data_IF_035308535781
#
_entry.id   IF_035308535781
#
_cell.length_a   1.000
_cell.length_b   1.000
_cell.length_c   1.000
_cell.angle_alpha   90.00
_cell.angle_beta   90.00
_cell.angle_gamma   90.00
#
_symmetry.space_group_name_H-M   'P 1'
#
loop_
_entity.id
_entity.type
_entity.pdbx_description
1 polymer ?
#
# COMPACT_ATOMS: atom_id res chain seq x y z
N UNK A 1 11.53 -15.52 -6.32
CA UNK A 1 11.03 -16.55 -6.74
C UNK A 1 10.26 -16.98 -5.23
N UNK A 2 8.75 -16.54 -5.57
CA UNK A 2 7.34 -16.61 -4.35
C UNK A 2 6.83 -17.49 -4.32
N UNK A 3 6.32 -18.62 -3.91
CA UNK A 3 5.46 -19.28 -3.95
C UNK A 3 4.23 -18.63 -3.49
N UNK A 4 3.10 -18.54 -4.31
CA UNK A 4 1.60 -18.40 -4.69
C UNK A 4 0.50 -19.21 -4.70
N UNK A 5 -0.73 -18.99 -4.30
CA UNK A 5 -1.63 -20.04 -4.66
C UNK A 5 -2.79 -19.23 -4.81
N UNK A 6 -3.81 -19.32 -5.59
CA UNK A 6 -5.13 -18.48 -6.73
C UNK A 6 -6.10 -19.16 -5.31
N UNK A 7 -7.25 -18.16 -5.03
CA UNK A 7 -8.39 -18.39 -4.50
C UNK A 7 -9.20 -19.69 -5.22
N UNK A 8 -8.74 -19.90 -6.34
CA UNK A 8 -9.08 -20.93 -6.96
C UNK A 8 -8.47 -22.52 -6.58
N UNK A 9 -7.44 -22.30 -5.66
CA UNK A 9 -6.45 -23.77 -5.30
C UNK A 9 -5.41 -23.49 -5.48
N UNK A 10 -4.97 -23.38 -7.09
CA UNK A 10 -3.59 -23.33 -8.02
C UNK A 10 -2.63 -22.80 -7.45
N UNK A 11 -1.58 -23.60 -6.97
CA UNK A 11 -0.44 -23.32 -6.41
C UNK A 11 0.46 -22.98 -7.70
N UNK A 12 1.22 -22.18 -7.66
CA UNK A 12 2.82 -21.76 -8.49
C UNK A 12 3.61 -20.89 -8.28
N UNK A 13 4.24 -21.07 -9.14
CA UNK A 13 5.96 -20.45 -8.55
C UNK A 13 5.75 -18.84 -8.73
N UNK A 14 6.32 -17.92 -9.05
CA UNK A 14 6.48 -16.59 -9.38
C UNK A 14 7.92 -15.89 -9.15
N UNK A 15 8.35 -15.83 -10.26
CA UNK A 15 9.88 -15.97 -10.63
C UNK A 15 10.01 -14.75 -12.00
N UNK A 16 10.67 -13.41 -11.08
CA UNK A 16 10.65 -12.29 -12.05
C UNK A 16 12.13 -11.95 -12.01
N UNK A 17 12.44 -11.39 -13.23
CA UNK A 17 13.89 -11.16 -13.37
C UNK A 17 14.63 -9.98 -12.29
N UNK A 18 13.62 -8.90 -12.66
CA UNK A 18 13.49 -8.24 -11.96
C UNK A 18 12.38 -7.56 -10.53
N UNK A 19 12.36 -6.97 -9.47
CA UNK A 19 11.45 -6.65 -8.44
C UNK A 19 10.30 -5.66 -9.26
N UNK A 20 9.13 -6.23 -9.89
CA UNK A 20 7.54 -5.57 -10.32
C UNK A 20 7.08 -5.52 -9.60
N UNK A 21 6.36 -4.36 -9.42
CA UNK A 21 5.15 -4.19 -8.94
C UNK A 21 3.88 -4.31 -9.63
N UNK A 22 2.88 -5.42 -9.13
CA UNK A 22 1.33 -5.99 -9.82
C UNK A 22 0.49 -4.78 -9.37
N UNK A 23 -0.25 -4.39 -10.23
CA UNK A 23 -1.41 -3.62 -9.21
C UNK A 23 -2.71 -4.71 -9.75
N UNK A 24 -3.97 -3.86 -9.09
CA UNK A 24 -4.94 -4.56 -9.53
C UNK A 24 -5.34 -4.51 -10.74
N UNK A 25 -6.10 -5.70 -11.49
CA UNK A 25 -6.30 -6.04 -12.93
C UNK A 25 -5.05 -6.69 -13.79
N UNK A 26 -3.65 -6.69 -13.33
CA UNK A 26 -3.04 -7.02 -14.35
C UNK A 26 -3.47 -9.03 -14.13
N UNK A 27 -2.56 -9.13 -14.94
CA UNK A 27 -3.04 -10.84 -15.34
C UNK A 27 -1.00 -11.07 -15.55
N UNK A 28 -0.96 -12.52 -14.43
CA UNK A 28 0.32 -13.15 -14.38
C UNK A 28 -0.39 -14.49 -15.41
N UNK A 29 0.09 -14.72 -16.47
CA UNK A 29 0.47 -15.69 -17.31
C UNK A 29 1.47 -16.76 -17.02
N UNK A 30 1.00 -17.95 -17.23
CA UNK A 30 1.57 -19.15 -16.51
C UNK A 30 2.01 -20.00 -17.77
N UNK A 31 2.89 -21.07 -17.26
CA UNK A 31 3.45 -21.61 -18.90
C UNK A 31 2.70 -22.28 -19.86
N UNK A 32 1.57 -22.84 -19.36
CA UNK A 32 0.35 -23.86 -20.05
C UNK A 32 -0.70 -22.22 -20.79
N UNK A 33 -0.15 -21.23 -20.44
CA UNK A 33 -1.08 -20.11 -21.35
C UNK A 33 -2.66 -19.84 -20.24
N UNK A 34 -2.39 -20.51 -19.03
CA UNK A 34 -3.46 -19.84 -18.49
C UNK A 34 -3.22 -18.55 -17.86
N UNK A 35 -4.21 -17.84 -17.35
CA UNK A 35 -4.12 -16.68 -17.04
C UNK A 35 -4.61 -16.02 -15.86
N UNK A 36 -3.46 -15.18 -14.83
CA UNK A 36 -4.13 -15.58 -13.09
C UNK A 36 -4.34 -13.79 -12.90
N UNK A 37 -5.84 -13.43 -13.03
CA UNK A 37 -6.03 -12.12 -12.42
C UNK A 37 -5.06 -11.64 -11.21
N UNK A 38 -4.84 -10.81 -10.94
CA UNK A 38 -4.06 -9.86 -10.09
C UNK A 38 -4.91 -8.78 -9.27
N UNK A 39 -6.13 -9.76 -8.10
CA UNK A 39 -7.20 -8.97 -7.33
C UNK A 39 -6.26 -8.18 -6.13
N UNK A 40 -6.40 -7.20 -6.02
CA UNK A 40 -6.12 -6.17 -4.75
C UNK A 40 -6.96 -6.40 -3.81
N UNK A 41 -6.64 -7.39 -2.85
CA UNK A 41 -7.30 -7.72 -1.90
C UNK A 41 -8.31 -6.51 -0.80
N UNK A 42 -9.82 -6.59 -0.58
CA UNK A 42 -10.17 -5.32 0.09
C UNK A 42 -9.60 -5.61 1.95
N UNK A 43 -9.58 -4.35 2.22
CA UNK A 43 -8.64 -4.23 3.18
C UNK A 43 -9.50 -2.84 4.22
N UNK A 44 -9.49 -3.05 5.62
CA UNK A 44 -9.90 -2.19 6.35
C UNK A 44 -8.86 -0.92 6.17
N UNK A 45 -9.69 0.13 5.78
CA UNK A 45 -8.38 1.64 5.40
C UNK A 45 -9.52 2.85 6.02
N UNK A 46 -8.46 3.64 6.63
CA UNK A 46 -9.15 5.08 6.75
C UNK A 46 -9.94 5.88 5.24
N UNK A 47 -10.71 6.00 5.44
CA UNK A 47 -11.17 7.15 4.27
C UNK A 47 -11.40 8.47 4.96
N UNK A 48 -10.71 9.53 4.21
CA UNK A 48 -9.79 10.57 5.02
C UNK A 48 -11.12 11.78 3.49
N UNK A 49 -11.91 12.42 4.18
CA UNK A 49 -12.35 13.88 3.51
C UNK A 49 -12.32 15.31 4.29
N UNK A 50 -12.57 15.95 3.40
CA UNK A 50 -12.88 17.60 3.77
C UNK A 50 -12.20 18.69 2.98
N UNK A 51 -12.20 20.00 3.80
CA UNK A 51 -12.22 21.30 3.02
C UNK A 51 -10.97 21.03 2.56
N UNK A 52 -9.75 20.63 3.18
CA UNK A 52 -8.54 21.27 2.96
C UNK A 52 -7.44 19.22 2.16
N UNK A 53 -8.35 18.78 1.31
CA UNK A 53 -7.44 17.30 1.08
C UNK A 53 -5.82 17.57 0.75
N UNK A 54 -5.67 18.45 0.01
CA UNK A 54 -4.23 18.79 -0.44
C UNK A 54 -3.21 19.00 1.07
N UNK A 55 -3.49 19.55 2.18
CA UNK A 55 -2.90 19.89 3.14
C UNK A 55 -2.82 18.86 3.59
N UNK A 56 -3.75 17.67 3.79
CA UNK A 56 -4.01 16.23 4.34
C UNK A 56 -2.85 15.44 3.49
N UNK A 57 -2.72 15.25 2.32
CA UNK A 57 -2.36 14.23 1.57
C UNK A 57 -0.70 14.81 2.11
N UNK A 58 -0.37 16.39 1.82
CA UNK A 58 0.84 16.70 2.81
C UNK A 58 1.16 16.35 3.77
N UNK A 59 0.61 16.43 4.72
CA UNK A 59 0.77 15.70 6.15
C UNK A 59 0.92 14.42 6.61
N UNK A 60 -0.19 13.46 5.68
CA UNK A 60 0.60 11.84 5.35
C UNK A 60 1.97 11.96 4.56
N UNK A 61 1.78 12.37 3.30
CA UNK A 61 3.20 12.51 2.88
C UNK A 61 4.03 12.65 3.64
N UNK A 62 4.55 13.45 4.70
CA UNK A 62 5.45 13.96 5.08
C UNK A 62 5.55 13.10 6.40
N UNK A 63 5.02 11.54 6.59
CA UNK A 63 5.27 11.09 7.38
C UNK A 63 5.89 9.53 6.54
N UNK A 64 5.59 9.52 5.51
CA UNK A 64 6.03 8.49 4.86
C UNK A 64 4.69 7.35 4.82
N UNK A 65 3.84 7.95 5.00
CA UNK A 65 2.48 6.88 4.99
C UNK A 65 1.64 6.58 3.56
N UNK A 66 2.21 5.51 3.37
CA UNK A 66 1.70 4.85 1.57
C UNK A 66 -0.11 5.79 1.72
N UNK A 67 0.18 5.96 0.82
CA UNK A 67 -1.86 7.39 0.60
C UNK A 67 -1.64 7.10 -0.68
N UNK A 68 -3.42 6.52 -0.80
CA UNK A 68 -4.00 6.37 -2.58
C UNK A 68 -5.02 7.85 -1.84
N UNK A 69 -4.75 8.61 -3.47
CA UNK A 69 -5.55 10.06 -3.61
C UNK A 69 -6.37 9.65 -4.35
N UNK A 70 -7.62 9.96 -4.59
CA UNK A 70 -8.98 10.01 -4.97
C UNK A 70 -9.53 11.78 -5.11
N UNK A 71 -10.00 11.94 -6.10
CA UNK A 71 -10.57 13.31 -6.84
C UNK A 71 -11.81 14.11 -5.32
N UNK A 72 -11.75 13.10 -3.82
CA UNK A 72 -12.84 13.51 -2.99
C UNK A 72 -12.26 13.02 -1.76
N UNK A 73 -11.18 12.40 -1.90
CA UNK A 73 -10.52 11.51 -0.43
C UNK A 73 -9.31 10.93 -0.67
N UNK A 74 -9.16 10.63 0.43
CA UNK A 74 -7.42 10.06 0.66
C UNK A 74 -8.01 8.47 1.51
N UNK A 75 -7.22 7.95 0.61
CA UNK A 75 -7.69 6.12 1.48
C UNK A 75 -5.99 5.86 2.27
N UNK A 76 -5.74 5.85 2.96
CA UNK A 76 -4.49 5.11 4.09
C UNK A 76 -5.14 3.61 4.62
N UNK A 77 -3.78 3.22 5.30
CA UNK A 77 -4.42 1.92 6.06
C UNK A 77 -4.48 2.47 7.52
N UNK A 78 -5.13 1.79 8.37
CA UNK A 78 -5.74 2.41 9.52
C UNK A 78 -5.00 2.95 10.37
N UNK A 79 -4.49 4.11 10.92
CA UNK A 79 -3.49 4.42 11.62
C UNK A 79 -4.21 5.70 12.92
N UNK A 80 -4.11 5.03 13.97
CA UNK A 80 -4.94 6.20 14.92
C UNK A 80 -4.01 7.17 15.17
N UNK A 81 -2.84 7.33 15.08
CA UNK A 81 -1.98 8.76 15.35
C UNK A 81 -2.35 9.49 13.84
N UNK A 82 -2.35 8.85 12.75
CA UNK A 82 -2.86 9.92 11.80
C UNK A 82 -4.47 10.38 11.45
N UNK A 83 -5.02 9.47 11.53
CA UNK A 83 -6.47 9.41 11.78
C UNK A 83 -6.73 10.29 12.91
N UNK A 84 -6.07 10.30 14.31
CA UNK A 84 -6.51 11.65 15.17
C UNK A 84 -5.88 13.21 14.81
N UNK A 85 -4.52 13.11 14.33
CA UNK A 85 -4.06 14.64 13.86
C UNK A 85 -4.39 15.19 12.70
N UNK A 86 -5.37 14.10 11.55
CA UNK A 86 -6.33 14.77 10.56
C UNK A 86 -7.70 15.32 11.04
N UNK A 87 -8.52 14.47 12.15
CA UNK A 87 -9.11 14.93 12.50
C UNK A 87 -9.06 16.73 13.51
N UNK A 88 -7.74 16.38 14.01
CA UNK A 88 -7.63 17.59 14.85
C UNK A 88 -7.56 19.07 13.95
N UNK A 89 -6.60 18.73 12.65
CA UNK A 89 -6.76 19.50 11.86
C UNK A 89 -7.98 19.99 10.76
N UNK A 90 -8.87 19.47 11.08
CA UNK A 90 -10.35 19.92 10.80
C UNK A 90 -11.03 18.64 9.33
N UNK A 91 -10.12 17.30 9.29
CA UNK A 91 -10.37 16.56 8.32
C UNK A 91 -11.56 15.66 9.12
N UNK A 92 -11.85 14.50 8.05
CA UNK A 92 -13.45 13.48 8.67
C UNK A 92 -12.93 12.25 8.61
N UNK A 93 -12.75 11.29 9.15
CA UNK A 93 -11.93 9.95 8.52
C UNK A 93 -13.57 9.10 9.13
N UNK A 94 -13.75 7.49 8.50
CA UNK A 94 -14.36 7.18 8.07
C UNK A 94 -13.74 5.73 7.64
N UNK A 95 -14.25 4.84 8.86
CA UNK A 95 -13.26 3.46 7.96
C UNK A 95 -14.21 2.61 7.31
N UNK A 96 -13.35 2.41 5.91
CA UNK A 96 -14.29 1.14 5.05
C UNK A 96 -13.60 0.39 4.60
N UNK A 97 -13.70 -0.78 4.00
CA UNK A 97 -13.63 -1.87 3.30
C UNK A 97 -13.32 -1.96 1.60
N UNK A 98 -12.10 -1.70 1.39
CA UNK A 98 -12.00 -2.02 0.09
C UNK A 98 -10.64 -1.92 -0.77
N UNK A 99 -10.22 -2.32 -1.54
CA UNK A 99 -8.88 -2.69 -2.47
C UNK A 99 -7.96 -1.23 -1.90
N UNK A 100 -6.47 -1.91 -1.36
CA UNK A 100 -6.21 -0.31 -1.41
C UNK A 100 -4.58 -0.07 -2.71
N UNK A 101 -4.48 0.13 -3.06
CA UNK A 101 -3.61 0.54 -4.06
C UNK A 101 -2.45 2.01 -4.30
N UNK A 102 -2.21 2.12 -3.03
CA UNK A 102 -1.18 3.21 -2.99
C UNK A 102 -0.71 4.16 -3.75
N UNK A 103 0.15 5.22 -3.77
CA UNK A 103 1.40 5.66 -4.59
C UNK A 103 2.08 5.20 -4.04
N UNK A 104 3.14 4.80 -4.89
CA UNK A 104 4.75 4.08 -4.40
C UNK A 104 5.68 5.64 -4.19
N UNK A 105 6.43 4.93 -3.02
CA UNK A 105 7.08 6.26 -2.67
C UNK A 105 8.18 6.57 -3.98
N UNK A 106 8.08 8.13 -3.89
CA UNK A 106 9.56 8.35 -4.91
C UNK A 106 10.98 8.19 -5.07
N UNK A 107 11.49 7.36 -3.70
CA UNK A 107 12.14 6.82 -3.99
C UNK A 107 12.59 5.24 -4.04
N UNK A 108 11.27 4.58 -5.09
CA UNK A 108 11.49 3.37 -6.11
C UNK A 108 11.34 2.44 -4.81
N UNK A 109 11.17 2.38 -4.32
CA UNK A 109 11.38 1.08 -2.46
C UNK A 109 9.45 0.79 -3.25
N UNK A 110 9.37 0.09 -4.34
CA UNK A 110 8.21 -0.38 -4.85
C UNK A 110 7.47 -1.15 -3.87
N UNK A 111 6.28 -0.57 -3.67
CA UNK A 111 5.16 -1.36 -2.50
C UNK A 111 5.42 -2.29 -1.23
N UNK A 112 6.84 -1.88 -0.70
CA UNK A 112 7.47 -3.31 0.56
C UNK A 112 6.49 -2.96 1.44
N UNK A 113 5.98 -4.61 1.47
CA UNK A 113 5.04 -4.87 2.77
C UNK A 113 6.00 -4.29 3.87
N UNK A 114 5.27 -3.84 4.82
CA UNK A 114 6.00 -3.61 6.31
C UNK A 114 6.83 -4.72 7.10
N UNK A 115 8.10 -4.44 6.42
CA UNK A 115 9.29 -5.60 7.27
C UNK A 115 9.69 -5.00 8.18
N UNK A 116 9.30 -5.43 9.58
CA UNK A 116 10.31 -4.54 10.64
C UNK A 116 11.68 -5.26 10.50
N UNK A 117 12.48 -3.94 10.13
CA UNK A 117 14.07 -4.01 10.04
C UNK A 117 14.51 -2.77 11.16
N UNK A 118 14.29 -3.51 12.32
CA UNK A 118 15.08 -2.46 13.50
C UNK A 118 16.25 -2.96 13.21
N UNK A 119 17.45 -1.70 12.31
CA UNK A 119 18.74 -2.07 12.33
C UNK A 119 19.10 -1.09 13.48
N UNK A 120 19.57 -1.36 14.81
CA UNK A 120 20.89 -0.51 15.63
C UNK A 120 21.44 -0.72 15.02
N UNK A 121 22.02 0.11 13.91
CA UNK A 121 23.84 0.69 13.42
C UNK A 121 24.47 1.46 14.52
N UNK A 122 25.10 0.94 15.36
CA UNK A 122 26.18 0.93 16.53
C UNK A 122 27.05 0.30 16.70
N UNK A 123 28.22 0.97 15.65
CA UNK A 123 29.49 0.30 15.82
C UNK A 123 30.91 1.64 14.96
N UNK A 124 31.20 2.05 15.79
CA UNK A 124 32.35 3.05 15.52
C UNK A 124 33.49 2.27 16.52
N UNK A 125 34.73 1.96 15.31
CA UNK A 125 35.94 1.69 15.30
C UNK A 125 36.86 2.30 15.01
N UNK A 126 37.46 3.26 16.03
CA UNK A 126 38.47 3.65 16.27
C UNK A 126 40.49 3.21 16.72
#
# INVERSE_FOLDING_TARGET
MTKLVTDGGLSFVLDLEQTTSLDDGDYIEIADGTRILVKAKPETLAKITGPNLLEFAWHIGNRHTPCQIMSGYLLIQTDHVIEHMIEHIGGFVEHVTEPFTPLGGAYGAGRTHSHDHGVSAHVHAH
#
